data_IF_807729516724
#
_entry.id   IF_807729516724
#
_cell.length_a   1.000
_cell.length_b   1.000
_cell.length_c   1.000
_cell.angle_alpha   90.00
_cell.angle_beta   90.00
_cell.angle_gamma   90.00
#
_symmetry.space_group_name_H-M   'P 1'
#
loop_
_entity.id
_entity.type
_entity.pdbx_description
1 polymer ?
#
# COMPACT_ATOMS: atom_id res chain seq x y z
N UNK A 1 -10.92 -59.39 7.28
CA UNK A 1 -9.98 -58.69 7.10
C UNK A 1 -10.33 -57.14 6.88
N UNK A 2 -9.23 -56.26 7.34
CA UNK A 2 -9.42 -54.79 7.44
C UNK A 2 -9.90 -53.78 8.77
N UNK A 3 -9.42 -54.36 10.23
CA UNK A 3 -9.96 -53.51 11.30
C UNK A 3 -8.09 -53.07 11.92
N UNK A 4 -7.35 -53.41 11.91
CA UNK A 4 -6.09 -53.30 12.72
C UNK A 4 -5.36 -52.39 11.59
N UNK A 5 -4.86 -51.50 10.95
CA UNK A 5 -3.93 -50.28 10.66
C UNK A 5 -3.86 -49.16 10.81
N UNK A 6 -5.09 -48.50 11.44
CA UNK A 6 -5.21 -47.02 12.16
C UNK A 6 -4.53 -46.89 13.55
N UNK A 7 -4.01 -47.88 14.39
CA UNK A 7 -3.63 -47.27 15.86
C UNK A 7 -1.81 -47.57 16.31
N UNK A 8 -1.41 -47.40 14.55
CA UNK A 8 0.14 -47.23 14.85
C UNK A 8 0.66 -45.70 14.45
N UNK A 9 -0.31 -44.66 13.53
CA UNK A 9 0.10 -43.60 13.73
C UNK A 9 0.28 -42.45 15.08
N UNK A 10 -0.53 -42.85 15.97
CA UNK A 10 -0.90 -42.02 16.80
C UNK A 10 0.22 -42.48 17.89
N UNK A 11 1.69 -42.91 17.93
CA UNK A 11 2.69 -42.98 18.94
C UNK A 11 3.95 -42.56 18.42
N UNK A 12 4.14 -41.34 16.62
CA UNK A 12 5.00 -40.79 16.62
C UNK A 12 4.94 -39.09 16.74
N UNK A 13 4.01 -38.62 17.63
CA UNK A 13 3.53 -37.37 17.78
C UNK A 13 3.64 -36.63 19.08
N UNK A 14 4.52 -37.54 19.84
CA UNK A 14 5.04 -37.65 21.37
C UNK A 14 6.55 -36.77 21.64
N UNK A 15 7.37 -36.78 20.78
CA UNK A 15 8.71 -36.48 20.88
C UNK A 15 9.13 -35.19 20.81
N UNK A 16 8.05 -34.04 19.54
CA UNK A 16 8.77 -32.59 19.62
C UNK A 16 8.10 -31.70 20.43
N UNK A 17 7.48 -32.21 21.45
CA UNK A 17 7.20 -31.19 22.91
C UNK A 17 7.83 -30.89 23.51
N UNK A 18 8.79 -31.55 23.57
CA UNK A 18 9.70 -31.37 24.66
C UNK A 18 11.30 -29.92 24.48
N UNK A 19 11.61 -30.13 23.04
CA UNK A 19 12.41 -29.49 22.63
C UNK A 19 12.28 -27.92 22.53
N UNK A 20 11.43 -27.33 22.26
CA UNK A 20 10.63 -26.27 22.70
C UNK A 20 10.28 -25.14 23.91
N UNK A 21 10.57 -26.51 24.71
CA UNK A 21 10.58 -26.32 26.50
C UNK A 21 11.83 -25.85 26.78
N UNK A 22 13.27 -26.76 26.17
CA UNK A 22 14.72 -26.70 26.98
C UNK A 22 15.08 -25.51 26.25
N UNK A 23 14.81 -25.10 25.11
CA UNK A 23 15.27 -23.39 25.16
C UNK A 23 14.88 -22.16 25.55
N UNK A 24 14.15 -22.36 26.58
CA UNK A 24 13.52 -21.24 27.91
C UNK A 24 14.27 -20.73 28.63
N UNK A 25 15.42 -21.90 28.88
CA UNK A 25 15.71 -22.05 30.33
C UNK A 25 17.56 -21.43 30.10
N UNK A 26 17.80 -21.22 29.03
CA UNK A 26 19.30 -21.19 29.09
C UNK A 26 19.53 -18.89 28.62
N UNK A 27 18.12 -18.85 28.67
CA UNK A 27 18.31 -17.29 28.37
C UNK A 27 17.94 -16.30 29.96
N UNK A 28 18.36 -16.88 30.93
CA UNK A 28 17.78 -15.88 32.09
C UNK A 28 19.42 -16.05 32.86
N UNK A 29 20.14 -16.23 32.42
CA UNK A 29 21.71 -16.04 32.73
C UNK A 29 22.41 -14.90 32.15
N UNK A 30 22.31 -14.15 31.01
CA UNK A 30 22.80 -12.94 30.81
C UNK A 30 21.96 -12.11 31.14
N UNK A 31 22.71 -11.25 31.96
CA UNK A 31 22.97 -10.40 32.75
C UNK A 31 23.06 -9.03 31.83
N UNK A 32 21.61 -8.64 31.01
CA UNK A 32 21.39 -7.79 30.39
C UNK A 32 20.85 -6.75 31.17
N UNK A 33 20.85 -5.78 32.36
CA UNK A 33 20.69 -4.88 32.93
C UNK A 33 19.86 -3.75 31.93
N UNK A 34 18.54 -3.79 31.88
CA UNK A 34 17.59 -3.27 31.12
C UNK A 34 17.67 -2.06 31.81
N UNK A 35 18.50 -0.80 31.57
CA UNK A 35 17.96 0.90 32.41
C UNK A 35 17.11 0.76 31.51
N UNK A 36 15.87 0.61 32.05
CA UNK A 36 14.55 1.46 31.89
C UNK A 36 14.75 2.94 32.54
N UNK A 37 15.31 3.69 31.21
CA UNK A 37 15.33 4.98 31.51
C UNK A 37 14.09 5.64 31.79
N UNK A 38 13.27 5.50 33.05
CA UNK A 38 11.62 6.58 33.11
C UNK A 38 12.10 7.80 31.90
N UNK A 39 11.43 7.89 30.89
CA UNK A 39 10.78 9.08 30.18
C UNK A 39 9.96 9.78 31.29
N UNK A 40 10.19 10.93 31.43
CA UNK A 40 9.71 12.16 32.55
C UNK A 40 8.15 12.61 31.33
N UNK A 41 7.01 11.96 31.77
CA UNK A 41 5.82 12.30 31.91
C UNK A 41 5.86 13.82 30.96
N UNK A 42 6.01 13.93 29.56
CA UNK A 42 6.15 14.84 29.26
C UNK A 42 4.75 16.01 28.75
N UNK A 43 4.43 17.16 29.36
CA UNK A 43 2.94 17.40 29.67
C UNK A 43 2.35 17.88 28.22
N UNK A 44 1.49 17.69 28.26
CA UNK A 44 0.73 17.70 27.33
C UNK A 44 0.81 19.24 26.72
N UNK A 45 1.36 19.18 25.30
CA UNK A 45 1.49 20.58 24.45
C UNK A 45 0.30 21.16 24.00
N UNK A 46 -0.26 21.60 24.05
CA UNK A 46 -1.48 22.89 23.73
C UNK A 46 -0.43 23.23 22.73
N UNK A 47 -0.63 22.37 21.66
CA UNK A 47 -0.60 23.21 20.19
C UNK A 47 -1.90 23.50 19.54
N UNK A 48 -1.87 24.87 20.01
CA UNK A 48 -3.02 25.57 19.49
C UNK A 48 -2.79 25.72 18.02
N UNK A 49 -3.45 25.42 16.75
CA UNK A 49 -2.81 25.77 15.50
C UNK A 49 -2.49 27.16 15.37
N UNK A 50 -1.79 28.10 15.35
CA UNK A 50 -1.85 29.65 14.59
C UNK A 50 -2.88 29.65 13.84
N UNK A 51 -3.58 30.90 13.75
CA UNK A 51 -4.33 31.51 12.63
C UNK A 51 -3.56 31.31 11.27
N UNK A 52 -3.91 30.21 10.28
CA UNK A 52 -3.57 30.79 8.97
C UNK A 52 -4.17 31.71 8.54
N UNK A 53 -3.30 33.04 8.54
CA UNK A 53 -3.92 34.20 8.19
C UNK A 53 -3.72 33.63 6.35
N UNK A 54 -4.85 33.49 6.03
CA UNK A 54 -5.21 33.10 4.48
C UNK A 54 -4.83 34.74 3.71
N UNK A 55 -4.19 35.20 3.56
CA UNK A 55 -3.33 36.50 2.77
C UNK A 55 -4.12 36.62 1.80
N UNK A 56 -5.41 37.37 1.43
CA UNK A 56 -6.59 38.01 0.74
C UNK A 56 -5.42 37.74 -0.77
N UNK A 57 -5.35 36.97 -2.10
CA UNK A 57 -4.99 37.55 -3.45
C UNK A 57 -5.73 38.52 -3.94
N UNK A 58 -5.04 39.63 -3.93
CA UNK A 58 -6.05 40.59 -4.64
C UNK A 58 -6.17 40.25 -6.15
N UNK A 59 -7.35 40.53 -6.47
CA UNK A 59 -7.36 40.43 -7.97
C UNK A 59 -6.97 41.45 -9.39
N UNK A 60 -6.04 41.00 -9.62
CA UNK A 60 -5.63 42.29 -10.24
C UNK A 60 -5.66 41.89 -12.09
N UNK A 61 -6.74 42.95 -12.60
CA UNK A 61 -7.43 42.58 -13.52
C UNK A 61 -6.54 43.35 -14.49
N UNK A 62 -5.57 42.84 -15.58
CA UNK A 62 -4.98 43.57 -16.47
C UNK A 62 -4.47 43.00 -17.67
N UNK A 63 -4.78 42.41 -18.52
CA UNK A 63 -4.22 41.60 -20.12
C UNK A 63 -2.62 41.44 -20.66
N UNK A 64 -1.73 40.91 -20.02
CA UNK A 64 -0.56 40.91 -20.56
C UNK A 64 -0.37 40.24 -21.79
N UNK A 65 -0.26 40.24 -22.55
CA UNK A 65 -0.04 39.47 -23.64
C UNK A 65 1.42 38.21 -23.06
N UNK A 66 1.35 37.23 -23.03
CA UNK A 66 1.90 35.97 -22.95
C UNK A 66 2.38 35.59 -24.49
N UNK A 67 3.20 35.97 -25.14
CA UNK A 67 4.14 35.89 -26.37
C UNK A 67 4.29 33.92 -25.39
N UNK A 68 3.50 33.50 -26.51
CA UNK A 68 3.93 32.06 -26.61
C UNK A 68 4.60 31.65 -27.37
N UNK A 69 5.94 32.02 -26.41
CA UNK A 69 7.42 30.61 -26.90
C UNK A 69 6.89 29.67 -27.14
N UNK A 70 6.87 29.12 -28.14
CA UNK A 70 6.46 27.91 -28.25
C UNK A 70 7.92 26.75 -28.13
N UNK A 71 7.98 26.20 -26.89
CA UNK A 71 9.11 25.37 -26.90
C UNK A 71 9.52 24.37 -27.94
N UNK A 72 10.19 24.07 -28.66
CA UNK A 72 10.88 23.30 -29.75
C UNK A 72 10.24 21.61 -28.88
N UNK A 73 10.00 20.70 -29.95
CA UNK A 73 9.59 19.36 -29.02
C UNK A 73 10.64 18.48 -28.79
N UNK A 74 11.33 19.02 -27.61
CA UNK A 74 12.33 17.53 -26.96
C UNK A 74 11.68 16.57 -27.66
N UNK A 75 12.51 15.33 -27.94
CA UNK A 75 12.12 13.68 -28.37
C UNK A 75 11.35 13.35 -27.00
N UNK A 76 9.87 13.01 -26.95
CA UNK A 76 9.42 12.26 -26.09
C UNK A 76 9.89 10.78 -25.91
N UNK A 77 11.41 10.84 -24.80
CA UNK A 77 11.45 9.74 -24.62
C UNK A 77 10.57 8.74 -24.51
N UNK A 78 10.90 7.33 -25.26
CA UNK A 78 10.08 6.09 -25.57
C UNK A 78 9.78 5.66 -23.66
N UNK A 79 9.12 6.07 -22.87
CA UNK A 79 9.31 5.39 -21.41
C UNK A 79 8.53 4.93 -21.26
N UNK A 80 7.29 4.80 -21.87
CA UNK A 80 5.87 4.05 -21.77
C UNK A 80 6.23 2.35 -22.13
N UNK A 81 6.99 2.09 -22.71
CA UNK A 81 7.01 0.43 -23.05
C UNK A 81 7.65 -0.62 -22.87
N UNK A 82 8.52 -0.46 -21.78
CA UNK A 82 8.74 -0.95 -21.07
C UNK A 82 8.76 -1.46 -19.67
N UNK A 83 7.24 -1.01 -19.46
CA UNK A 83 6.78 -1.47 -18.02
C UNK A 83 5.51 -2.38 -18.50
N UNK A 84 4.87 -2.17 -19.88
CA UNK A 84 3.89 -3.74 -20.09
C UNK A 84 4.49 -5.07 -20.28
N UNK A 85 5.53 -5.52 -20.58
CA UNK A 85 6.13 -6.56 -21.10
C UNK A 85 6.79 -7.58 -19.70
N UNK A 86 6.73 -7.07 -18.56
CA UNK A 86 6.32 -8.11 -17.20
C UNK A 86 5.37 -6.95 -16.48
N UNK A 87 4.20 -7.58 -15.79
CA UNK A 87 3.59 -6.54 -15.13
C UNK A 87 3.73 -6.37 -14.02
N UNK A 88 2.98 -5.84 -12.74
CA UNK A 88 3.75 -4.57 -11.79
C UNK A 88 4.51 -5.18 -10.98
N UNK A 89 5.42 -5.19 -10.66
CA UNK A 89 6.16 -6.12 -9.63
C UNK A 89 5.71 -5.77 -8.15
N UNK A 90 5.71 -6.73 -7.15
CA UNK A 90 4.88 -7.53 -5.84
C UNK A 90 4.96 -6.22 -5.14
N UNK A 91 6.41 -4.89 -5.24
CA UNK A 91 5.89 -3.36 -4.31
C UNK A 91 5.00 -2.82 -5.02
N UNK A 92 4.73 -3.06 -6.49
CA UNK A 92 3.71 -2.10 -7.15
C UNK A 92 2.76 -2.21 -7.26
N UNK A 93 2.35 -3.46 -7.02
CA UNK A 93 1.32 -4.27 -6.70
C UNK A 93 0.29 -3.94 -5.33
N UNK A 94 1.47 -3.81 -4.88
CA UNK A 94 0.85 -3.46 -2.93
C UNK A 94 1.25 -1.93 -2.49
N UNK A 95 1.77 -1.00 -2.91
CA UNK A 95 1.73 0.27 -3.26
C UNK A 95 0.11 0.95 -3.72
N UNK A 96 -0.43 0.21 -4.97
CA UNK A 96 -1.53 0.23 -5.99
C UNK A 96 -2.46 -0.13 -5.07
N UNK A 97 -2.74 -1.17 -4.22
CA UNK A 97 -3.98 -1.94 -3.56
C UNK A 97 -3.83 -0.31 -2.60
N UNK A 98 -3.08 0.00 -1.85
CA UNK A 98 -3.28 1.09 -0.48
C UNK A 98 -3.89 2.32 -0.93
N UNK A 99 -2.78 2.73 -2.16
CA UNK A 99 -3.57 4.10 -2.71
C UNK A 99 -5.17 4.26 -3.18
N UNK A 100 -5.68 2.90 -3.82
CA UNK A 100 -6.74 2.38 -4.39
C UNK A 100 -7.83 2.45 -3.15
N UNK A 101 -7.36 1.71 -1.84
CA UNK A 101 -8.42 1.53 -1.13
C UNK A 101 -8.54 2.80 -0.42
N UNK A 102 -7.43 3.64 -0.08
CA UNK A 102 -7.50 4.98 0.64
C UNK A 102 -8.37 5.84 -0.31
N UNK A 103 -8.24 6.13 -1.22
CA UNK A 103 -8.68 7.13 -1.79
C UNK A 103 -10.34 6.73 -2.14
N UNK A 104 -10.45 5.34 -2.20
CA UNK A 104 -12.38 4.56 -2.71
C UNK A 104 -13.24 5.04 -1.19
N UNK A 105 -12.03 4.69 0.07
CA UNK A 105 -12.55 5.40 1.04
C UNK A 105 -12.83 6.09 1.63
N UNK A 106 -12.15 7.18 1.20
CA UNK A 106 -12.22 9.19 1.51
C UNK A 106 -13.51 9.03 0.61
N UNK A 107 -14.18 8.62 -0.85
CA UNK A 107 -15.17 8.81 -1.49
C UNK A 107 -16.37 8.17 -0.60
N UNK A 108 -16.15 7.06 -0.16
CA UNK A 108 -17.71 6.10 0.83
C UNK A 108 -17.87 6.77 1.95
N UNK A 109 -16.89 7.79 2.48
CA UNK A 109 -16.91 8.19 3.74
C UNK A 109 -18.60 8.86 4.32
N UNK A 110 -19.08 9.70 3.45
CA UNK A 110 -20.96 9.61 3.36
C UNK A 110 -22.26 8.91 3.26
N UNK A 111 -21.92 7.91 2.86
CA UNK A 111 -22.44 6.73 2.70
C UNK A 111 -22.86 6.10 3.20
N UNK A 112 -23.80 4.84 3.36
CA UNK A 112 -23.80 4.10 4.48
C UNK A 112 -23.10 2.91 4.40
N UNK A 113 -22.29 2.54 3.64
CA UNK A 113 -21.03 1.75 3.69
C UNK A 113 -19.86 2.41 3.29
N UNK A 114 -19.85 3.22 4.84
CA UNK A 114 -18.18 3.98 4.85
C UNK A 114 -18.06 2.31 5.13
N UNK A 115 -15.93 2.63 4.70
CA UNK A 115 -14.97 2.09 5.32
C UNK A 115 -13.98 2.77 5.69
N UNK A 116 -13.83 3.54 5.92
CA UNK A 116 -12.82 4.47 6.85
C UNK A 116 -11.83 3.22 7.60
N UNK A 117 -13.03 2.98 8.69
CA UNK A 117 -12.68 2.33 9.67
C UNK A 117 -11.86 0.90 9.75
N UNK A 118 -12.27 0.32 8.24
CA UNK A 118 -11.60 -1.02 7.87
C UNK A 118 -10.65 -0.63 7.20
N UNK A 119 -10.25 0.49 6.60
CA UNK A 119 -9.20 0.66 5.60
C UNK A 119 -8.13 0.86 6.94
N UNK A 120 -8.43 1.55 8.11
CA UNK A 120 -7.46 1.84 9.15
C UNK A 120 -6.34 0.35 9.86
N UNK A 121 -7.80 -0.33 10.03
CA UNK A 121 -7.25 -1.38 10.25
C UNK A 121 -6.42 -2.04 9.21
N UNK A 122 -6.88 -2.40 8.01
CA UNK A 122 -5.70 -2.87 7.12
C UNK A 122 -4.88 -2.34 7.37
N UNK A 123 -4.30 -0.87 7.26
CA UNK A 123 -3.33 -0.02 7.14
C UNK A 123 -2.17 -0.57 8.35
N UNK A 124 -3.03 -0.54 9.12
CA UNK A 124 -2.11 -0.92 10.40
C UNK A 124 -1.66 -2.30 11.10
N UNK A 125 -2.76 -3.37 10.45
CA UNK A 125 -2.26 -4.97 10.51
C UNK A 125 -1.30 -5.07 9.35
N UNK A 126 -1.22 -4.34 8.14
CA UNK A 126 -0.11 -4.80 6.74
C UNK A 126 0.58 -3.35 7.12
N UNK A 127 0.90 -2.66 8.10
CA UNK A 127 2.09 -1.55 7.99
C UNK A 127 3.81 -1.68 7.39
N UNK A 128 4.04 -2.93 8.21
CA UNK A 128 5.01 -3.69 7.89
C UNK A 128 5.11 -4.06 6.37
N UNK A 129 4.91 -5.10 5.54
CA UNK A 129 4.46 -5.31 4.55
C UNK A 129 4.57 -3.77 3.45
N UNK A 130 3.46 -2.58 3.97
CA UNK A 130 3.43 -1.60 3.22
C UNK A 130 5.02 -0.79 3.09
N UNK A 131 5.07 -1.06 3.92
CA UNK A 131 6.87 0.27 4.39
C UNK A 131 7.43 -0.40 3.87
N UNK A 132 7.70 -2.16 3.76
CA UNK A 132 8.43 -2.73 3.07
C UNK A 132 8.56 -2.83 1.41
N UNK A 133 7.13 -3.12 0.69
CA UNK A 133 6.79 -2.54 -0.74
C UNK A 133 7.36 -1.37 -1.11
N UNK A 134 7.22 -0.21 -0.73
CA UNK A 134 7.15 1.24 -0.36
C UNK A 134 9.04 1.41 -0.37
N UNK A 135 9.46 0.55 -0.26
CA UNK A 135 11.09 0.69 0.10
C UNK A 135 11.81 -0.09 -1.00
N UNK A 136 11.25 -1.01 -1.59
CA UNK A 136 11.41 -2.00 -2.31
C UNK A 136 11.17 -1.32 -3.85
N UNK A 137 9.75 -0.61 -4.01
CA UNK A 137 9.93 -0.08 -5.34
C UNK A 137 10.29 1.38 -5.56
N UNK A 138 10.79 2.27 -4.44
CA UNK A 138 11.88 2.56 -4.35
C UNK A 138 12.94 2.84 -4.77
N UNK A 139 13.37 1.61 -4.69
CA UNK A 139 15.12 1.18 -4.80
C UNK A 139 15.17 0.11 -6.10
N UNK A 140 14.06 -0.01 -6.68
CA UNK A 140 13.90 -0.41 -8.24
C UNK A 140 13.60 0.83 -9.22
N UNK A 141 13.08 2.07 -8.85
CA UNK A 141 13.05 3.09 -9.52
C UNK A 141 14.57 3.98 -9.19
N UNK A 142 15.32 3.69 -8.23
CA UNK A 142 16.54 4.47 -8.12
C UNK A 142 17.63 3.15 -8.97
N UNK A 143 17.11 2.64 -9.07
CA UNK A 143 18.67 1.55 -10.34
C UNK A 143 17.94 1.75 -11.51
N UNK A 144 16.42 1.87 -12.24
CA UNK A 144 16.11 2.52 -13.33
C UNK A 144 16.08 3.94 -13.63
N UNK A 145 15.78 4.86 -13.25
CA UNK A 145 16.14 6.01 -12.98
C UNK A 145 17.19 6.84 -12.37
N UNK A 146 17.92 6.55 -11.38
CA UNK A 146 18.47 7.19 -10.21
C UNK A 146 17.70 7.66 -9.35
N UNK A 147 18.39 8.85 -8.18
CA UNK A 147 18.12 8.93 -7.07
C UNK A 147 16.33 9.98 -7.45
N UNK A 148 17.08 10.90 -8.24
CA UNK A 148 15.83 12.02 -8.32
C UNK A 148 15.01 11.34 -9.48
N UNK A 149 15.19 10.65 -10.66
CA UNK A 149 14.13 10.08 -11.35
C UNK A 149 13.47 8.88 -10.47
N UNK A 150 13.75 8.51 -9.26
CA UNK A 150 12.97 7.66 -8.43
C UNK A 150 12.32 8.28 -7.61
N UNK A 151 12.21 9.49 -7.10
CA UNK A 151 10.94 10.50 -6.40
C UNK A 151 10.40 11.04 -7.46
N UNK A 152 10.42 11.43 -8.90
CA UNK A 152 9.22 11.63 -9.62
C UNK A 152 8.70 10.44 -10.13
N UNK A 153 9.45 9.22 -10.48
CA UNK A 153 8.85 7.85 -11.01
C UNK A 153 7.46 7.74 -9.73
N UNK A 154 7.68 7.82 -8.13
CA UNK A 154 6.66 7.28 -7.32
C UNK A 154 6.17 8.27 -7.19
N UNK A 155 6.20 9.59 -7.62
CA UNK A 155 5.12 10.19 -7.44
C UNK A 155 3.90 10.25 -8.54
N UNK A 156 4.87 10.07 -9.96
CA UNK A 156 3.92 9.92 -11.05
C UNK A 156 2.84 8.50 -10.81
N UNK A 157 3.20 7.72 -10.24
CA UNK A 157 2.78 5.74 -10.05
C UNK A 157 1.62 6.54 -9.22
N UNK A 158 1.89 7.13 -8.32
CA UNK A 158 1.00 7.44 -6.96
C UNK A 158 0.22 8.05 -7.06
N UNK A 159 0.33 9.73 -7.50
CA UNK A 159 -1.12 10.48 -8.34
C UNK A 159 -1.85 9.59 -9.40
N UNK A 160 -1.22 8.81 -10.68
CA UNK A 160 -1.56 8.73 -11.67
C UNK A 160 -2.54 7.26 -11.10
N UNK A 161 -2.16 6.33 -10.13
CA UNK A 161 -3.51 5.31 -9.20
C UNK A 161 -4.56 6.40 -8.38
N UNK A 162 -3.98 7.31 -7.63
CA UNK A 162 -5.25 8.11 -7.11
C UNK A 162 -6.36 8.86 -7.88
N UNK A 163 -5.81 9.20 -9.86
CA UNK A 163 -6.50 9.98 -10.17
C UNK A 163 -7.39 9.00 -10.42
N UNK A 164 -7.15 7.54 -11.30
CA UNK A 164 -7.41 6.49 -11.61
C UNK A 164 -8.73 6.14 -11.12
N UNK A 165 -8.95 6.14 -9.47
CA UNK A 165 -9.64 5.90 -8.38
C UNK A 165 -10.58 7.20 -7.86
N UNK A 166 -10.34 8.03 -8.19
CA UNK A 166 -10.74 9.37 -7.85
C UNK A 166 -12.77 9.54 -8.09
N UNK A 167 -12.72 8.52 -9.28
CA UNK A 167 -14.54 8.61 -9.47
C UNK A 167 -14.86 7.27 -9.01
N UNK A 168 -14.45 6.73 -7.96
CA UNK A 168 -14.58 5.38 -7.44
C UNK A 168 -13.44 3.87 -7.86
N UNK A 169 -14.20 2.55 -7.67
CA UNK A 169 -13.55 1.80 -7.94
C UNK A 169 -14.26 1.52 -9.29
N UNK A 170 -14.01 1.05 -10.75
CA UNK A 170 -14.49 0.53 -11.73
C UNK A 170 -15.75 -0.07 -12.13
N UNK A 171 -16.14 -1.41 -10.90
CA UNK A 171 -16.88 -2.18 -11.08
C UNK A 171 -17.30 -2.76 -9.80
N UNK A 172 -16.37 -2.24 -8.71
CA UNK A 172 -17.01 -2.51 -7.31
C UNK A 172 -17.60 -1.33 -6.58
N UNK A 173 -18.47 -0.85 -6.16
CA UNK A 173 -19.58 -0.36 -5.13
C UNK A 173 -18.48 0.31 -4.03
N UNK A 174 -19.00 1.15 -2.71
CA UNK A 174 -18.62 1.10 -1.82
C UNK A 174 -19.03 -0.29 -1.10
N UNK A 175 -20.35 -0.86 -0.92
CA UNK A 175 -20.58 -1.98 -0.22
C UNK A 175 -19.20 -3.47 -0.72
N UNK A 176 -19.06 -3.50 -1.56
CA UNK A 176 -18.27 -4.32 -1.76
C UNK A 176 -16.93 -4.12 -1.62
N UNK A 177 -16.35 -2.29 -1.73
CA UNK A 177 -15.12 -2.18 -1.27
C UNK A 177 -15.01 -2.73 -0.09
N UNK A 178 -15.94 -2.20 1.17
CA UNK A 178 -16.36 -2.21 2.37
C UNK A 178 -15.60 -4.02 2.51
N UNK A 179 -16.68 -4.68 2.00
CA UNK A 179 -16.75 -6.05 2.24
C UNK A 179 -15.70 -6.96 1.94
N UNK A 180 -14.13 -6.32 0.81
CA UNK A 180 -13.02 -6.48 0.32
C UNK A 180 -12.22 -6.00 1.59
N UNK A 181 -12.06 -4.95 2.01
CA UNK A 181 -11.05 -4.57 2.76
C UNK A 181 -11.16 -5.38 4.30
N UNK A 182 -12.35 -5.66 4.44
CA UNK A 182 -12.87 -6.81 5.67
C UNK A 182 -12.00 -7.61 5.68
N UNK A 183 -11.90 -8.62 4.77
CA UNK A 183 -11.15 -9.79 4.04
C UNK A 183 -9.98 -9.58 4.33
N UNK A 184 -9.49 -8.14 3.69
CA UNK A 184 -7.94 -7.64 3.61
C UNK A 184 -7.05 -7.75 4.85
N UNK A 185 -8.31 -7.14 5.60
CA UNK A 185 -7.58 -7.53 7.41
C UNK A 185 -7.31 -8.70 7.51
N UNK A 186 -7.45 -9.81 6.86
CA UNK A 186 -7.60 -11.21 8.13
C UNK A 186 -6.76 -11.93 7.48
N UNK A 187 -6.07 -11.37 6.30
CA UNK A 187 -4.90 -11.94 5.43
C UNK A 187 -3.75 -12.15 6.19
N UNK A 188 -2.72 -13.18 6.30
CA UNK A 188 -1.77 -13.61 7.03
C UNK A 188 -0.56 -13.67 6.37
N UNK A 189 -0.22 -13.48 4.75
CA UNK A 189 0.20 -13.91 4.25
C UNK A 189 0.31 -12.43 3.41
N UNK A 190 1.75 -12.07 3.18
CA UNK A 190 1.94 -11.05 2.23
C UNK A 190 1.79 -11.65 0.14
N UNK A 191 2.31 -13.29 0.21
CA UNK A 191 2.11 -13.67 -0.80
C UNK A 191 0.72 -13.80 -1.32
N UNK A 192 -0.51 -14.20 -0.48
CA UNK A 192 -1.67 -13.99 -0.55
C UNK A 192 -2.32 -12.36 -0.96
N UNK A 193 -1.62 -11.60 -0.15
CA UNK A 193 -2.64 -10.29 -0.03
C UNK A 193 -1.73 -9.39 -1.72
N UNK A 194 -0.70 -10.17 -2.01
CA UNK A 194 -0.02 -9.24 -2.91
C UNK A 194 -0.78 -10.24 -4.25
N UNK A 195 -1.41 -11.36 -3.79
CA UNK A 195 -2.45 -12.14 -5.31
C UNK A 195 -3.59 -11.63 -5.40
N UNK A 196 -4.54 -11.08 -3.65
CA UNK A 196 -5.36 -10.26 -3.94
C UNK A 196 -5.39 -8.94 -4.07
N UNK A 197 -4.03 -8.37 -4.07
CA UNK A 197 -4.26 -6.89 -4.84
C UNK A 197 -4.18 -7.13 -6.62
N UNK A 198 -3.31 -7.57 -6.91
CA UNK A 198 -3.79 -8.65 -8.49
C UNK A 198 -5.15 -8.54 -8.92
N UNK A 199 -5.66 -9.58 -8.20
CA UNK A 199 -7.12 -9.57 -8.71
C UNK A 199 -8.03 -8.09 -8.19
N UNK A 200 -7.44 -7.36 -7.67
CA UNK A 200 -8.45 -6.22 -7.18
C UNK A 200 -7.83 -5.40 -8.43
N UNK A 201 -7.04 -4.92 -9.05
CA UNK A 201 -6.16 -4.35 -10.25
C UNK A 201 -6.24 -4.55 -11.13
N UNK A 202 -6.26 -6.02 -11.91
CA UNK A 202 -6.00 -6.54 -12.84
C UNK A 202 -7.03 -6.64 -13.83
N UNK A 203 -8.71 -6.68 -12.83
CA UNK A 203 -9.54 -6.26 -13.58
C UNK A 203 -9.52 -5.12 -14.42
N UNK A 204 -8.43 -4.14 -13.91
CA UNK A 204 -8.68 -2.45 -14.39
C UNK A 204 -8.32 -2.87 -15.77
N UNK A 205 -7.15 -4.09 -16.44
CA UNK A 205 -6.63 -4.07 -17.60
C UNK A 205 -7.91 -3.98 -18.54
N UNK A 206 -9.10 -4.68 -18.49
CA UNK A 206 -10.31 -5.10 -19.31
C UNK A 206 -11.13 -3.76 -19.10
N UNK A 207 -10.69 -2.79 -20.21
CA UNK A 207 -10.79 -2.86 -21.69
C UNK A 207 -10.20 -1.54 -22.48
N UNK A 208 -8.92 -1.63 -21.68
CA UNK A 208 -7.87 -0.74 -22.67
C UNK A 208 -7.26 -1.55 -24.30
N UNK A 209 -8.01 -2.74 -24.01
CA UNK A 209 -7.65 -3.82 -25.34
C UNK A 209 -8.72 -3.91 -26.00
N UNK A 210 -9.91 -3.29 -25.73
CA UNK A 210 -10.92 -3.16 -26.98
C UNK A 210 -11.16 -2.24 -27.80
N UNK A 211 -10.68 -0.98 -27.80
CA UNK A 211 -10.79 -0.09 -29.06
C UNK A 211 -9.14 0.22 -29.89
N UNK A 212 -8.52 -0.91 -29.81
CA UNK A 212 -8.11 -0.53 -31.23
C UNK A 212 -7.67 -2.15 -32.07
N UNK A 213 -9.28 -2.17 -32.31
CA UNK A 213 -9.91 -2.40 -33.41
C UNK A 213 -10.84 -1.70 -34.35
N UNK A 214 -10.01 -0.68 -34.84
CA UNK A 214 -11.04 0.08 -35.73
C UNK A 214 -9.93 0.72 -36.93
#
# INVERSE_FOLDING_TARGET
MKVAKIKSRCLGLRGNADVVRLASAAIVSLGIVSSAVAQPLAKPVSILPAPVTVAAVPAADEPLRQEVTTPAPAPAALSDAASWKTGPSRAEKLRRLEIMLMVTALRCRNTSDDFQTDYERFEARHLAEMNGAASDLRKQFVKEHGVLGAIRALDEVSTSIANSYGNGHPWLGCHDLKAVTQLLVDVETTDTLVETADQLLDRERAPQFALAVR
#
